data_IF_424007336257
#
_entry.id   IF_424007336257
#
_cell.length_a   1.000
_cell.length_b   1.000
_cell.length_c   1.000
_cell.angle_alpha   90.00
_cell.angle_beta   90.00
_cell.angle_gamma   90.00
#
_symmetry.space_group_name_H-M   'P 1'
#
loop_
_entity.id
_entity.type
_entity.pdbx_description
1 polymer ?
#
# COMPACT_ATOMS: atom_id res chain seq x y z
N UNK A 1 9.13 9.11 17.39
CA UNK A 1 8.59 8.47 16.81
C UNK A 1 8.56 9.02 15.61
N UNK A 2 9.06 7.84 14.78
CA UNK A 2 9.01 7.95 13.17
C UNK A 2 8.21 7.59 12.48
N UNK A 3 6.48 7.37 12.76
CA UNK A 3 5.93 7.61 11.83
C UNK A 3 4.51 7.60 12.72
N UNK A 4 3.83 8.41 12.55
CA UNK A 4 2.28 8.95 13.27
C UNK A 4 1.17 7.81 12.34
N UNK A 5 0.40 6.45 13.14
CA UNK A 5 -0.42 6.26 12.06
C UNK A 5 -1.24 6.78 12.95
N UNK A 6 -2.47 6.89 12.41
CA UNK A 6 -4.04 7.45 12.41
C UNK A 6 -5.07 6.65 11.51
N UNK A 7 -6.03 5.41 12.74
CA UNK A 7 -6.57 4.75 12.15
C UNK A 7 -8.12 5.15 12.92
N UNK A 8 -9.13 5.26 11.56
CA UNK A 8 -10.40 6.12 12.81
C UNK A 8 -11.32 6.49 10.55
N UNK A 9 -12.60 7.11 11.25
CA UNK A 9 -13.14 7.52 10.17
C UNK A 9 -12.61 9.13 9.69
N UNK A 10 -12.44 9.08 8.20
CA UNK A 10 -12.16 10.08 7.51
C UNK A 10 -13.73 10.92 7.06
N UNK A 11 -13.70 12.33 6.92
CA UNK A 11 -15.04 12.66 6.84
C UNK A 11 -14.55 14.32 5.58
N UNK A 12 -15.32 14.07 4.25
CA UNK A 12 -15.16 15.51 3.63
C UNK A 12 -16.42 15.69 3.43
N UNK A 13 -16.57 17.36 3.70
CA UNK A 13 -18.24 17.52 3.82
C UNK A 13 -17.97 18.79 1.94
N UNK A 14 -18.26 17.77 1.09
CA UNK A 14 -18.00 18.59 -0.41
C UNK A 14 -18.95 19.88 -0.34
N UNK A 15 -20.24 20.30 0.21
CA UNK A 15 -20.79 22.06 0.25
C UNK A 15 -20.26 22.31 0.68
N UNK A 16 -19.64 22.47 1.84
CA UNK A 16 -18.61 23.22 3.01
C UNK A 16 -17.12 23.04 2.45
N UNK A 17 -16.49 22.20 1.72
CA UNK A 17 -15.06 22.07 1.57
C UNK A 17 -14.10 22.28 3.04
N UNK A 18 -14.84 21.07 3.73
CA UNK A 18 -14.40 20.54 4.78
C UNK A 18 -14.00 19.29 5.11
N UNK A 19 -12.36 19.11 5.14
CA UNK A 19 -12.13 17.71 5.74
C UNK A 19 -11.94 17.48 7.29
N UNK A 20 -11.52 16.05 7.68
CA UNK A 20 -11.56 16.14 9.02
C UNK A 20 -11.40 14.64 9.41
N UNK A 21 -11.19 14.34 10.33
CA UNK A 21 -10.85 13.01 10.99
C UNK A 21 -11.72 13.07 12.50
N UNK A 22 -12.17 11.82 12.53
CA UNK A 22 -12.95 11.08 14.12
C UNK A 22 -12.30 10.82 14.97
N UNK A 23 -11.38 11.33 15.93
CA UNK A 23 -10.56 10.93 16.92
C UNK A 23 -11.67 10.61 18.23
N UNK A 24 -11.55 9.51 18.35
CA UNK A 24 -12.67 9.61 19.41
C UNK A 24 -14.26 9.87 19.27
N UNK A 25 -14.75 10.31 19.87
CA UNK A 25 -15.83 11.17 19.78
C UNK A 25 -16.19 12.73 18.65
N UNK A 26 -14.79 12.23 18.72
CA UNK A 26 -14.59 14.31 18.50
C UNK A 26 -14.30 14.67 17.04
N UNK A 27 -14.95 15.68 16.80
CA UNK A 27 -14.28 16.18 14.88
C UNK A 27 -13.30 17.04 14.72
N UNK A 28 -12.14 16.34 14.49
CA UNK A 28 -10.32 16.51 14.43
C UNK A 28 -10.77 17.62 12.58
N UNK A 29 -10.42 18.84 12.64
CA UNK A 29 -9.72 19.63 11.64
C UNK A 29 -8.33 20.00 11.78
N UNK A 30 -8.11 19.44 10.96
CA UNK A 30 -6.42 20.10 10.80
C UNK A 30 -6.92 21.62 10.57
N UNK A 31 -5.97 22.21 11.33
CA UNK A 31 -6.36 23.94 11.36
C UNK A 31 -4.76 24.16 11.86
N UNK A 32 -4.23 25.36 11.20
CA UNK A 32 -2.75 26.05 11.07
C UNK A 32 -2.31 25.89 12.62
N UNK A 33 -2.71 25.02 13.49
CA UNK A 33 -1.69 25.11 14.86
C UNK A 33 -0.27 24.03 15.00
N UNK A 34 0.47 25.05 15.40
CA UNK A 34 2.04 24.72 15.60
C UNK A 34 1.71 23.32 16.07
N UNK A 35 1.66 22.45 15.58
CA UNK A 35 2.22 20.72 16.21
C UNK A 35 2.77 20.29 15.05
N UNK A 36 4.42 19.70 15.51
CA UNK A 36 4.91 18.76 14.67
C UNK A 36 4.81 17.18 14.70
N UNK A 37 4.61 16.89 13.48
CA UNK A 37 4.47 15.43 12.86
C UNK A 37 6.32 14.72 12.58
N UNK A 38 5.83 13.28 13.00
CA UNK A 38 6.80 12.57 12.20
C UNK A 38 7.07 12.77 10.74
N UNK A 39 8.10 12.62 10.07
CA UNK A 39 7.95 12.18 8.76
C UNK A 39 7.50 11.52 7.98
N UNK A 40 7.13 10.38 8.97
CA UNK A 40 5.87 9.90 8.01
C UNK A 40 4.53 9.76 8.44
N UNK A 41 3.44 9.93 7.71
CA UNK A 41 2.23 10.19 8.54
C UNK A 41 1.22 8.53 7.32
N UNK A 42 0.38 8.23 8.70
CA UNK A 42 -0.33 7.21 7.88
C UNK A 42 -1.68 6.90 8.51
N UNK A 43 -2.44 7.41 7.16
CA UNK A 43 -3.86 7.76 7.76
C UNK A 43 -4.52 6.53 6.82
N UNK A 44 -4.90 5.76 7.66
CA UNK A 44 -6.09 4.70 8.02
C UNK A 44 -7.47 5.02 7.53
N UNK A 45 -8.01 6.03 7.17
CA UNK A 45 -9.65 6.44 7.29
C UNK A 45 -9.63 6.84 5.85
N UNK A 46 -11.10 6.73 5.40
CA UNK A 46 -11.61 7.22 4.45
C UNK A 46 -11.39 8.61 3.51
N UNK A 47 -11.91 9.31 2.56
CA UNK A 47 -11.86 10.35 1.98
C UNK A 47 -10.98 11.28 3.06
N UNK A 48 -9.39 10.88 3.24
CA UNK A 48 -8.50 11.83 3.69
C UNK A 48 -7.80 12.00 2.68
N UNK A 49 -7.73 12.08 1.68
CA UNK A 49 -6.76 12.42 0.72
C UNK A 49 -8.02 12.98 -0.70
N UNK A 50 -9.20 13.60 -0.78
CA UNK A 50 -9.98 13.43 -1.84
C UNK A 50 -9.40 14.40 -2.97
N UNK A 51 -9.86 14.39 -4.11
CA UNK A 51 -9.21 14.98 -5.52
C UNK A 51 -10.24 15.34 -6.02
N UNK A 52 -9.44 17.24 -6.70
CA UNK A 52 -10.63 18.24 -6.90
C UNK A 52 -9.98 19.16 -7.09
N UNK A 53 -10.72 20.27 -7.41
CA UNK A 53 -9.91 21.65 -7.83
C UNK A 53 -10.45 22.24 -6.49
N UNK A 54 -9.62 22.77 -5.06
CA UNK A 54 -10.23 23.88 -4.45
C UNK A 54 -10.68 22.95 -3.06
N UNK A 55 -9.89 21.25 -3.46
CA UNK A 55 -11.05 20.16 -2.44
C UNK A 55 -9.73 20.49 -1.15
N UNK A 56 -10.04 21.10 0.34
CA UNK A 56 -9.47 20.82 1.17
C UNK A 56 -9.00 19.14 1.36
N UNK A 57 -7.66 18.97 1.77
CA UNK A 57 -7.48 17.80 1.92
C UNK A 57 -6.35 17.12 3.15
N UNK A 58 -6.83 16.49 4.29
CA UNK A 58 -6.04 16.28 5.63
C UNK A 58 -4.64 15.56 4.99
N UNK A 59 -4.58 15.40 4.08
CA UNK A 59 -3.04 14.73 3.86
C UNK A 59 -2.05 15.93 3.55
N UNK A 60 -2.50 16.71 3.00
CA UNK A 60 -2.01 17.97 2.34
C UNK A 60 -1.48 18.98 3.86
N UNK A 61 -2.41 18.84 5.11
CA UNK A 61 -2.25 19.57 5.92
C UNK A 61 -1.31 18.52 7.31
N UNK A 62 -0.97 17.87 7.00
CA UNK A 62 0.24 17.04 7.45
C UNK A 62 1.15 17.58 6.86
N UNK A 63 1.42 17.51 5.66
CA UNK A 63 2.45 18.15 4.99
C UNK A 63 2.70 19.23 5.59
N UNK A 64 2.49 19.89 5.62
CA UNK A 64 2.35 21.40 5.96
C UNK A 64 2.73 21.57 7.58
N UNK A 65 2.51 20.74 8.18
CA UNK A 65 2.67 20.44 9.74
C UNK A 65 4.12 19.77 9.99
N UNK A 66 4.82 19.41 9.07
CA UNK A 66 5.67 18.94 8.74
C UNK A 66 6.65 17.59 8.50
N UNK A 67 5.32 16.73 7.81
CA UNK A 67 5.22 15.25 7.10
C UNK A 67 5.97 15.12 5.92
N UNK A 68 7.00 14.06 5.85
CA UNK A 68 8.07 14.76 4.05
C UNK A 68 6.70 13.21 3.15
N UNK A 69 6.56 12.45 3.88
CA UNK A 69 5.34 11.61 3.24
C UNK A 69 4.39 11.36 3.99
N UNK A 70 3.11 11.34 3.26
CA UNK A 70 1.61 11.15 4.13
C UNK A 70 1.09 9.96 3.04
N UNK A 71 0.76 8.60 3.54
CA UNK A 71 -0.15 8.05 2.98
C UNK A 71 -1.73 8.17 2.98
N UNK A 72 -2.05 8.19 2.23
CA UNK A 72 -3.77 8.36 2.43
C UNK A 72 -4.78 7.52 1.17
N UNK A 73 -5.81 7.44 1.39
CA UNK A 73 -6.93 7.38 0.66
C UNK A 73 -8.07 8.07 0.01
N UNK A 74 -8.35 8.17 -1.48
CA UNK A 74 -8.84 9.12 -2.03
C UNK A 74 -10.42 8.49 -2.46
N UNK A 75 -10.76 7.68 -1.92
CA UNK A 75 -12.28 6.86 -1.92
C UNK A 75 -12.15 6.11 -0.42
N UNK A 76 -13.33 5.87 -0.24
CA UNK A 76 -13.69 4.58 0.99
C UNK A 76 -13.20 3.56 0.70
N UNK A 77 -12.75 2.56 1.77
CA UNK A 77 -12.14 1.87 1.48
C UNK A 77 -12.97 0.71 2.77
N UNK A 78 -12.36 -0.59 2.59
CA UNK A 78 -13.06 -1.59 3.22
C UNK A 78 -12.24 -1.81 4.19
N UNK A 79 -12.82 -1.66 5.89
CA UNK A 79 -11.81 -1.81 7.12
C UNK A 79 -11.10 -3.13 7.01
N UNK A 80 -11.81 -3.99 6.71
CA UNK A 80 -10.99 -5.75 6.90
C UNK A 80 -10.12 -5.36 6.00
N UNK A 81 -10.06 -4.89 4.62
CA UNK A 81 -8.95 -5.41 3.66
C UNK A 81 -7.35 -4.08 4.05
N UNK A 82 -8.36 -2.57 4.64
CA UNK A 82 -7.28 -1.91 5.08
C UNK A 82 -6.85 -2.86 6.28
N UNK A 83 -6.74 -3.30 7.00
CA UNK A 83 -6.38 -3.51 8.44
C UNK A 83 -5.21 -4.44 7.71
N UNK A 84 -5.86 -5.56 7.04
CA UNK A 84 -5.05 -6.73 6.26
C UNK A 84 -3.36 -5.67 5.78
N UNK A 85 -4.12 -5.21 4.46
CA UNK A 85 -3.00 -4.47 3.81
C UNK A 85 -1.87 -3.11 4.77
N UNK A 86 -2.62 -2.58 5.92
CA UNK A 86 -1.31 -2.03 6.79
C UNK A 86 -0.42 -2.75 7.37
N UNK A 87 -0.97 -4.10 7.88
CA UNK A 87 -0.34 -5.14 8.76
C UNK A 87 0.72 -5.79 7.53
N UNK A 88 0.43 -5.55 6.62
CA UNK A 88 1.57 -6.09 5.70
C UNK A 88 2.61 -4.82 5.14
N UNK A 89 2.30 -3.80 5.27
CA UNK A 89 2.98 -2.36 5.07
C UNK A 89 3.88 -2.40 6.22
N UNK A 90 3.67 -2.60 7.76
CA UNK A 90 4.65 -2.72 8.99
C UNK A 90 5.43 -3.77 9.02
N UNK A 91 4.70 -5.18 7.93
CA UNK A 91 5.54 -6.10 7.94
C UNK A 91 7.19 -6.29 7.08
N UNK A 92 6.76 -5.28 6.39
CA UNK A 92 8.05 -4.97 5.17
C UNK A 92 8.91 -4.13 5.81
N UNK A 93 8.34 -3.23 6.52
CA UNK A 93 9.11 -2.38 7.21
C UNK A 93 9.98 -3.23 8.13
N UNK A 94 9.36 -3.84 9.25
CA UNK A 94 10.20 -5.00 9.70
C UNK A 94 11.41 -5.53 9.44
N UNK A 95 10.66 -6.36 8.64
CA UNK A 95 12.07 -6.68 7.60
C UNK A 95 13.30 -6.20 7.40
N UNK A 96 13.13 -4.73 6.64
CA UNK A 96 13.70 -4.09 6.38
C UNK A 96 14.89 -3.71 7.73
N UNK A 97 14.15 -3.86 8.38
CA UNK A 97 14.73 -2.96 9.85
C UNK A 97 15.36 -3.97 10.38
N UNK A 98 15.33 -5.80 10.29
CA UNK A 98 15.90 -6.68 10.24
C UNK A 98 16.81 -7.20 9.03
N UNK A 99 17.57 -6.03 8.32
CA UNK A 99 18.33 -6.21 7.41
C UNK A 99 18.42 -6.99 5.97
N UNK A 100 16.44 -6.78 5.76
CA UNK A 100 16.58 -7.42 4.51
C UNK A 100 16.61 -6.18 3.53
N UNK A 101 17.72 -6.17 2.87
CA UNK A 101 17.88 -4.83 1.77
C UNK A 101 17.30 -4.62 0.48
N UNK A 102 16.06 -5.95 0.55
CA UNK A 102 15.28 -5.81 -0.79
C UNK A 102 14.79 -3.89 -0.78
N UNK A 103 14.35 -3.11 -0.01
CA UNK A 103 13.82 -2.22 -1.09
C UNK A 103 14.92 -1.09 0.10
N UNK A 104 15.36 -0.29 -0.26
CA UNK A 104 16.20 1.33 0.00
C UNK A 104 15.21 2.06 0.63
N UNK A 105 14.13 2.62 -0.41
CA UNK A 105 13.40 3.53 0.55
C UNK A 105 11.78 3.04 0.52
N UNK A 106 11.29 3.94 0.92
CA UNK A 106 9.68 4.12 1.48
C UNK A 106 9.04 3.74 -0.40
N UNK A 107 9.23 4.39 -0.93
CA UNK A 107 8.80 4.30 -2.26
C UNK A 107 9.06 2.99 -3.06
N UNK A 108 10.22 2.65 -2.80
CA UNK A 108 10.35 1.12 -3.42
C UNK A 108 9.72 0.06 -2.72
N UNK A 109 9.93 0.33 -1.26
CA UNK A 109 8.78 -1.02 -0.36
C UNK A 109 7.52 -0.98 -1.02
N UNK A 110 7.33 0.22 -0.76
CA UNK A 110 5.42 0.52 -1.71
C UNK A 110 5.16 -0.08 -2.87
N UNK A 111 5.77 -0.08 -3.80
CA UNK A 111 5.81 -0.97 -4.85
C UNK A 111 5.21 -2.55 -3.95
N UNK A 112 6.26 -2.93 -3.71
CA UNK A 112 6.24 -4.36 -3.45
C UNK A 112 4.92 -4.70 -2.68
N UNK A 113 4.64 -3.94 -1.92
CA UNK A 113 3.49 -4.08 -0.63
C UNK A 113 1.97 -3.97 -1.45
N UNK A 114 1.84 -2.85 -2.49
CA UNK A 114 1.01 -2.57 -3.63
C UNK A 114 0.82 -3.77 -4.31
N UNK A 115 1.78 -4.74 -4.80
CA UNK A 115 1.96 -5.54 -5.97
C UNK A 115 1.09 -7.39 -4.69
N UNK A 116 2.07 -7.34 -3.77
CA UNK A 116 1.75 -7.94 -2.77
C UNK A 116 0.10 -8.25 -2.34
N UNK A 117 -0.26 -7.19 -2.29
CA UNK A 117 -1.85 -6.88 -1.51
C UNK A 117 -2.22 -7.12 -2.45
N UNK A 118 -2.46 -6.61 -4.30
CA UNK A 118 -3.29 -6.59 -5.07
C UNK A 118 -3.01 -8.13 -5.38
N UNK A 119 -2.16 -9.32 -5.19
CA UNK A 119 -2.45 -10.72 -4.97
C UNK A 119 -3.01 -11.32 -4.53
N UNK A 120 -3.30 -10.60 -3.20
CA UNK A 120 -3.99 -11.09 -2.20
C UNK A 120 -5.49 -11.05 -1.98
N UNK A 121 -5.77 -9.92 -2.95
CA UNK A 121 -7.01 -9.42 -3.30
C UNK A 121 -7.81 -10.48 -4.32
N UNK A 122 -6.97 -10.76 -5.00
CA UNK A 122 -7.44 -11.50 -6.17
C UNK A 122 -7.66 -12.99 -5.96
N UNK A 123 -6.88 -13.20 -5.09
CA UNK A 123 -6.61 -14.91 -4.50
C UNK A 123 -8.30 -14.72 -3.73
N UNK A 124 -8.33 -13.56 -2.66
CA UNK A 124 -9.70 -13.76 -2.25
C UNK A 124 -11.24 -13.94 -3.12
N UNK A 125 -10.95 -13.90 -4.23
CA UNK A 125 -11.91 -13.65 -5.30
C UNK A 125 -12.31 -15.33 -5.91
N UNK A 126 -10.72 -16.01 -5.49
CA UNK A 126 -10.46 -17.41 -5.86
C UNK A 126 -9.94 -18.44 -5.04
N UNK A 127 -10.63 -19.64 -4.68
CA UNK A 127 -10.08 -20.29 -3.70
C UNK A 127 -8.97 -21.10 -4.29
N UNK A 128 -9.07 -21.59 -5.85
CA UNK A 128 -8.22 -22.40 -6.12
C UNK A 128 -7.31 -21.22 -6.74
N UNK A 129 -7.37 -19.76 -7.06
CA UNK A 129 -5.74 -18.84 -6.82
C UNK A 129 -5.14 -19.15 -5.52
N UNK A 130 -6.11 -18.93 -4.50
CA UNK A 130 -5.70 -18.53 -3.38
C UNK A 130 -4.96 -19.85 -3.06
N UNK A 131 -5.28 -21.08 -3.13
CA UNK A 131 -4.56 -22.37 -2.50
C UNK A 131 -3.36 -22.46 -3.58
N UNK A 132 -3.58 -21.94 -4.61
CA UNK A 132 -2.08 -22.50 -5.57
C UNK A 132 -0.90 -21.36 -4.86
N UNK A 133 -1.41 -19.81 -4.77
CA UNK A 133 -0.60 -18.61 -4.80
C UNK A 133 0.38 -18.99 -3.31
N UNK A 134 -0.61 -19.20 -2.58
CA UNK A 134 -0.23 -19.93 -0.82
C UNK A 134 0.55 -21.74 -0.63
N UNK A 135 0.51 -22.34 -1.95
CA UNK A 135 0.93 -23.66 -1.98
C UNK A 135 2.46 -23.21 -2.59
N UNK A 136 2.78 -24.86 -2.24
CA UNK A 136 4.42 -24.78 -2.33
C UNK A 136 4.78 -24.54 -4.00
N UNK A 137 6.04 -24.30 -4.47
CA UNK A 137 6.83 -24.75 -5.56
C UNK A 137 6.97 -25.90 -5.34
N UNK A 138 7.48 -26.32 -7.13
CA UNK A 138 8.64 -27.39 -7.25
C UNK A 138 10.27 -27.56 -6.28
N UNK A 139 10.89 -25.98 -6.17
CA UNK A 139 11.56 -25.71 -4.85
C UNK A 139 11.03 -25.70 -3.70
N UNK A 140 9.93 -26.43 -3.36
CA UNK A 140 9.63 -26.14 -1.49
C UNK A 140 9.38 -24.52 -1.28
N UNK A 141 9.53 -23.97 -2.03
CA UNK A 141 9.07 -22.73 -1.36
C UNK A 141 7.34 -22.00 -1.48
N UNK A 142 7.25 -21.59 -0.63
CA UNK A 142 5.83 -20.90 -1.00
C UNK A 142 5.87 -19.82 -1.96
N UNK A 143 4.53 -19.78 -2.80
CA UNK A 143 4.89 -18.91 -4.06
C UNK A 143 4.78 -17.33 -3.96
N UNK A 144 3.76 -17.29 -3.14
CA UNK A 144 3.71 -15.65 -2.54
C UNK A 144 4.94 -15.14 -2.48
N UNK A 145 5.85 -16.37 -1.82
CA UNK A 145 7.09 -15.58 -0.64
C UNK A 145 8.19 -15.47 -1.99
N UNK A 146 8.10 -16.75 -3.23
CA UNK A 146 8.94 -16.65 -4.20
C UNK A 146 8.68 -15.35 -5.12
N UNK A 147 7.40 -14.93 -5.16
CA UNK A 147 6.96 -14.14 -6.12
C UNK A 147 7.39 -12.52 -5.21
N UNK A 148 7.50 -12.44 -3.66
CA UNK A 148 7.69 -11.37 -3.02
C UNK A 148 8.96 -10.96 -3.32
N UNK A 149 10.05 -12.03 -2.75
CA UNK A 149 11.21 -11.93 -2.30
C UNK A 149 12.38 -11.96 -3.43
N UNK A 150 11.95 -12.75 -5.35
CA UNK A 150 12.43 -13.09 -5.58
C UNK A 150 12.30 -12.57 -7.03
N UNK A 151 11.12 -13.35 -7.50
CA UNK A 151 10.80 -12.54 -8.92
C UNK A 151 10.02 -11.31 -9.26
N UNK A 152 9.35 -10.62 -8.44
CA UNK A 152 8.97 -9.16 -8.38
C UNK A 152 10.42 -8.41 -8.12
N UNK A 153 11.67 -8.74 -7.55
CA UNK A 153 12.76 -7.58 -7.51
C UNK A 153 13.37 -7.19 -8.76
N UNK A 154 13.24 -5.61 -8.53
CA UNK A 154 13.74 -5.55 -10.22
C UNK A 154 12.66 -4.65 -11.17
N UNK A 155 11.82 -5.86 -11.01
CA UNK A 155 11.24 -6.27 -12.24
C UNK A 155 9.83 -5.46 -12.12
N UNK A 156 9.13 -4.45 -10.85
CA UNK A 156 8.20 -3.66 -10.58
C UNK A 156 8.46 -2.31 -10.71
N UNK A 157 7.54 -1.52 -11.79
CA UNK A 157 7.40 -0.25 -11.88
C UNK A 157 6.58 0.59 -11.11
N UNK A 158 6.84 1.67 -10.65
CA UNK A 158 5.73 2.44 -9.62
C UNK A 158 4.41 2.58 -10.16
N UNK A 159 4.24 3.22 -11.46
CA UNK A 159 3.83 3.40 -12.65
C UNK A 159 2.86 2.34 -13.23
N UNK A 160 2.99 0.86 -13.35
CA UNK A 160 3.11 0.04 -13.74
C UNK A 160 2.55 -1.16 -12.90
N UNK A 161 2.75 -1.03 -11.75
CA UNK A 161 2.95 -2.06 -10.74
C UNK A 161 1.33 -3.64 -10.56
N UNK A 162 1.16 -2.53 -11.13
CA UNK A 162 -0.28 -4.02 -11.37
C UNK A 162 -0.15 -4.64 -12.62
N UNK A 163 0.53 -4.03 -13.92
CA UNK A 163 0.66 -5.08 -14.68
C UNK A 163 2.12 -5.36 -14.97
N UNK A 164 2.79 -5.59 -14.56
CA UNK A 164 4.29 -5.76 -13.56
C UNK A 164 3.73 -6.93 -13.23
N UNK A 165 3.12 -6.79 -11.75
CA UNK A 165 2.88 -8.12 -10.73
C UNK A 165 2.09 -8.68 -11.86
N UNK A 166 0.94 -8.64 -12.39
CA UNK A 166 -0.05 -10.11 -13.11
C UNK A 166 0.87 -10.79 -13.93
N UNK A 167 2.17 -9.53 -15.27
CA UNK A 167 2.88 -10.55 -15.88
C UNK A 167 3.72 -11.51 -15.10
N UNK A 168 4.71 -11.34 -13.68
CA UNK A 168 5.46 -11.90 -13.45
C UNK A 168 4.34 -13.21 -12.83
N UNK A 169 2.95 -13.38 -12.17
CA UNK A 169 2.46 -13.99 -11.95
C UNK A 169 2.14 -14.83 -13.15
N UNK A 170 2.01 -14.59 -13.94
CA UNK A 170 1.44 -15.34 -15.46
C UNK A 170 2.60 -16.32 -15.78
N UNK A 171 3.96 -15.72 -15.93
CA UNK A 171 5.22 -16.33 -15.80
C UNK A 171 5.65 -17.85 -15.13
N UNK A 172 5.01 -17.61 -13.91
CA UNK A 172 5.07 -18.43 -12.79
C UNK A 172 3.47 -19.69 -12.82
N UNK A 173 2.86 -19.23 -13.38
CA UNK A 173 1.49 -19.93 -13.86
C UNK A 173 2.26 -21.29 -15.07
N UNK A 174 2.50 -20.21 -16.25
CA UNK A 174 3.46 -21.07 -17.18
C UNK A 174 4.27 -21.61 -17.19
N UNK A 175 5.26 -21.38 -16.65
CA UNK A 175 6.36 -22.22 -15.81
C UNK A 175 5.91 -23.72 -15.14
N UNK A 176 4.57 -23.47 -14.43
CA UNK A 176 3.82 -24.86 -14.12
C UNK A 176 2.65 -25.82 -15.03
N UNK A 177 3.21 -24.98 -16.56
CA UNK A 177 2.00 -25.60 -16.91
C UNK A 177 0.22 -25.32 -16.69
N UNK A 178 0.22 -24.08 -16.13
CA UNK A 178 -0.94 -23.60 -16.06
C UNK A 178 -2.38 -22.38 -16.32
N UNK A 179 -1.31 -22.38 -17.63
CA UNK A 179 -1.93 -21.47 -18.16
C UNK A 179 -3.16 -20.84 -18.51
N UNK A 180 -4.03 -20.00 -18.68
CA UNK A 180 -5.82 -19.52 -18.97
C UNK A 180 -5.86 -19.46 -17.18
N UNK A 181 -5.41 -20.00 -16.51
CA UNK A 181 -6.61 -19.94 -15.11
C UNK A 181 -6.40 -18.85 -13.99
N UNK A 182 -5.54 -18.11 -14.58
CA UNK A 182 -5.32 -16.79 -14.16
C UNK A 182 -6.23 -15.85 -14.68
N UNK A 183 -6.08 -15.45 -16.28
CA UNK A 183 -6.96 -14.98 -17.21
C UNK A 183 -8.94 -14.92 -16.40
N UNK A 184 -9.08 -16.59 -16.30
CA UNK A 184 -10.65 -16.53 -15.68
C UNK A 184 -10.97 -15.69 -14.97
N UNK A 185 -9.51 -15.64 -14.08
CA UNK A 185 -9.78 -14.87 -12.55
C UNK A 185 -9.85 -13.46 -13.07
N UNK A 186 -8.74 -13.02 -13.50
CA UNK A 186 -8.74 -11.52 -14.09
C UNK A 186 -10.18 -10.89 -14.74
N UNK A 187 -10.83 -11.99 -15.71
CA UNK A 187 -11.29 -11.41 -16.24
C UNK A 187 -13.11 -11.45 -15.86
N UNK A 188 -13.13 -11.80 -14.16
CA UNK A 188 -14.36 -11.41 -13.54
C UNK A 188 -14.56 -9.93 -13.29
N UNK A 189 -15.59 -9.46 -14.33
CA UNK A 189 -16.38 -8.21 -14.43
C UNK A 189 -16.15 -7.43 -13.08
N UNK A 190 -16.16 -6.40 -12.71
CA UNK A 190 -16.24 -5.59 -10.91
C UNK A 190 -14.82 -6.44 -10.17
N UNK A 191 -13.70 -6.80 -10.77
CA UNK A 191 -12.19 -7.12 -9.92
C UNK A 191 -11.50 -5.57 -9.81
N UNK A 192 -11.62 -4.85 -8.74
CA UNK A 192 -10.56 -3.71 -8.46
C UNK A 192 -9.86 -3.59 -7.03
N UNK A 193 -8.44 -4.04 -7.43
CA UNK A 193 -8.14 -4.09 -6.08
C UNK A 193 -8.25 -2.68 -5.38
N UNK A 194 -8.55 -3.05 -4.32
CA UNK A 194 -8.55 -1.36 -2.65
C UNK A 194 -6.95 -1.10 -2.93
N UNK A 195 -5.74 -1.62 -2.72
CA UNK A 195 -4.35 -1.54 -2.67
C UNK A 195 -4.52 -0.01 -3.54
N UNK A 196 -5.07 -0.16 -5.15
CA UNK A 196 -4.76 0.93 -6.31
C UNK A 196 -5.19 2.68 -5.42
N UNK A 197 -6.06 2.24 -4.17
CA UNK A 197 -7.00 3.73 -3.85
C UNK A 197 -6.05 4.54 -2.60
N UNK A 198 -4.78 3.53 -2.56
CA UNK A 198 -3.97 4.49 -1.49
C UNK A 198 -2.85 5.26 -2.26
N UNK A 199 -2.17 6.50 -1.95
CA UNK A 199 -1.54 7.05 -2.79
C UNK A 199 -0.42 7.93 -1.17
N UNK A 200 0.60 7.84 -1.91
CA UNK A 200 1.63 8.66 -1.25
C UNK A 200 1.25 10.26 -1.61
N UNK A 201 1.48 11.09 -0.94
CA UNK A 201 1.56 12.73 -0.85
C UNK A 201 2.73 13.06 -0.12
N UNK A 202 3.82 14.21 -1.01
CA UNK A 202 5.00 14.05 -0.60
C UNK A 202 6.25 13.40 -1.31
N UNK A 203 7.39 13.05 -0.47
CA UNK A 203 8.58 12.33 -1.29
C UNK A 203 8.64 11.03 -0.18
N UNK A 204 7.63 9.81 -0.80
CA UNK A 204 8.28 8.89 0.14
C UNK A 204 9.68 8.21 -0.64
N UNK A 205 10.31 8.66 -1.75
CA UNK A 205 11.45 8.44 -2.19
C UNK A 205 13.03 9.11 -1.03
N UNK A 206 12.39 9.52 -0.55
CA UNK A 206 13.63 10.62 0.45
C UNK A 206 13.52 9.84 2.14
N UNK A 207 12.28 8.87 2.00
CA UNK A 207 12.53 7.97 3.60
C UNK A 207 13.51 7.07 3.21
N UNK A 208 14.52 6.93 3.76
CA UNK A 208 15.32 5.24 3.70
C UNK A 208 15.02 4.46 5.07
N UNK A 209 15.10 3.20 4.47
CA UNK A 209 13.80 2.01 5.29
C UNK A 209 15.44 1.74 6.32
N UNK A 210 16.67 2.18 5.82
CA UNK A 210 17.73 1.55 7.01
C UNK A 210 19.11 2.80 6.77
N UNK A 211 19.76 3.07 7.83
CA UNK A 211 21.12 4.02 7.27
C UNK A 211 21.77 3.29 6.41
N UNK A 212 22.38 4.30 5.29
CA UNK A 212 23.16 4.04 4.03
C UNK A 212 24.58 4.40 4.66
N UNK A 213 24.87 4.88 5.21
CA UNK A 213 26.52 4.90 5.74
C UNK A 213 26.40 3.63 7.08
N UNK A 214 25.84 2.70 7.04
CA UNK A 214 26.41 1.65 7.84
C UNK A 214 26.79 0.42 6.38
N UNK A 215 27.20 0.82 5.60
CA UNK A 215 27.96 -0.22 4.39
C UNK A 215 29.29 -0.19 4.49
N UNK A 216 29.86 0.61 5.21
CA UNK A 216 31.63 0.34 5.17
C UNK A 216 32.03 -0.94 6.53
#
# INVERSE_FOLDING_TARGET
>A
ADILHISGHGYYVRKRNIAGLMVGNEFWMADENDYRVPAVVILSACHVSPRGSGTVNIADMFVRAGAEAVLGTFIPINAKRNMIFINRFYTYIAEAQKGSRQYKTLSEMWTGVVATNAIHEIAETSKKFFDWIWGLNSKGKIRMMDFAMERSVGRLRGSTVYADTILVVKEMLHEEGLDGKFDDILNQKNYFPESLFYQWIGFPENIFLYDINEQN
#
